data_IF_075218174627
#
_entry.id   IF_075218174627
#
_cell.length_a   1.000
_cell.length_b   1.000
_cell.length_c   1.000
_cell.angle_alpha   90.00
_cell.angle_beta   90.00
_cell.angle_gamma   90.00
#
_symmetry.space_group_name_H-M   'P 1'
#
loop_
_entity.id
_entity.type
_entity.pdbx_description
1 polymer ?
#
# COMPACT_ATOMS: atom_id res chain seq x y z
N UNK A 1 0.94 -6.44 7.99
CA UNK A 1 0.60 -7.15 6.71
C UNK A 1 -1.08 -7.33 6.00
N UNK A 2 -1.40 -6.72 5.12
CA UNK A 2 -3.10 -6.95 5.07
C UNK A 2 -3.68 -7.95 3.69
N UNK A 3 -4.47 -8.54 3.63
CA UNK A 3 -4.72 -8.82 2.49
C UNK A 3 -5.40 -8.11 1.26
N UNK A 4 -4.98 -8.23 0.30
CA UNK A 4 -5.01 -7.37 -1.29
C UNK A 4 -6.40 -7.35 -1.41
N UNK A 5 -7.18 -8.00 -0.72
CA UNK A 5 -8.83 -7.81 -1.05
C UNK A 5 -9.04 -6.65 0.30
N UNK A 6 -8.20 -6.05 1.28
CA UNK A 6 -8.66 -5.28 2.21
C UNK A 6 -9.37 -4.16 1.35
N UNK A 7 -10.29 -3.37 1.73
CA UNK A 7 -11.07 -2.40 1.61
C UNK A 7 -9.92 -0.96 1.68
N UNK A 8 -10.04 0.00 1.13
CA UNK A 8 -9.08 1.03 1.20
C UNK A 8 -9.72 1.54 2.26
N UNK A 9 -10.96 2.17 2.08
CA UNK A 9 -11.98 2.70 3.52
C UNK A 9 -11.09 1.87 5.02
N UNK A 10 -10.98 0.72 4.70
CA UNK A 10 -11.02 0.06 6.09
C UNK A 10 -9.55 0.65 6.92
N UNK A 11 -8.68 0.43 5.71
CA UNK A 11 -6.84 0.70 5.77
C UNK A 11 -6.87 2.32 6.37
N UNK A 12 -7.77 2.80 5.56
CA UNK A 12 -7.59 4.37 5.84
C UNK A 12 -7.89 4.45 7.37
N UNK A 13 -8.82 3.79 7.70
CA UNK A 13 -9.22 4.49 8.81
C UNK A 13 -8.53 3.76 9.69
N UNK A 14 -7.99 2.66 9.82
CA UNK A 14 -7.34 1.49 10.96
C UNK A 14 -5.91 2.59 11.13
N UNK A 15 -5.53 3.01 9.83
CA UNK A 15 -3.58 3.64 9.81
C UNK A 15 -3.90 5.17 9.85
N UNK A 16 -5.00 5.73 9.58
CA UNK A 16 -4.92 7.22 9.68
C UNK A 16 -4.61 7.50 8.17
N UNK A 17 -4.80 7.41 7.04
CA UNK A 17 -4.21 7.46 5.69
C UNK A 17 -5.07 8.04 4.90
N UNK A 18 -4.55 8.04 3.58
CA UNK A 18 -5.72 8.61 2.61
C UNK A 18 -5.59 7.89 1.25
N UNK A 19 -5.65 6.65 0.94
CA UNK A 19 -5.58 6.13 0.12
C UNK A 19 -6.93 6.60 -0.51
N UNK A 20 -6.80 7.17 -2.04
CA UNK A 20 -8.05 7.10 -2.88
C UNK A 20 -7.57 6.17 -4.18
N UNK A 21 -8.73 5.70 -4.79
CA UNK A 21 -9.27 5.14 -6.33
C UNK A 21 -10.23 5.48 -6.91
N UNK A 22 -10.64 5.80 -7.90
CA UNK A 22 -11.47 5.81 -8.51
C UNK A 22 -12.01 4.75 -9.29
N UNK A 23 -11.08 3.81 -9.18
CA UNK A 23 -11.60 2.54 -10.21
C UNK A 23 -11.92 1.62 -8.90
N UNK A 24 -10.83 1.12 -8.00
CA UNK A 24 -10.03 0.18 -7.08
C UNK A 24 -11.15 0.72 -5.65
N UNK A 25 -11.46 -0.51 -4.97
CA UNK A 25 -11.88 0.00 -3.43
C UNK A 25 -10.77 -0.82 -2.77
N UNK A 26 -10.09 -1.54 -3.15
CA UNK A 26 -9.06 -2.53 -2.81
C UNK A 26 -7.70 -1.81 -2.65
N UNK A 27 -7.11 -2.35 -1.47
CA UNK A 27 -5.47 -1.96 -1.61
C UNK A 27 -4.55 -2.54 -2.46
N UNK A 28 -5.12 -4.16 -3.24
CA UNK A 28 -4.35 -4.70 -4.37
C UNK A 28 -4.95 -3.91 -5.62
N UNK A 29 -6.12 -3.77 -5.53
CA UNK A 29 -6.34 -3.18 -6.60
C UNK A 29 -5.64 -1.90 -7.00
N UNK A 30 -5.79 -0.71 -6.08
CA UNK A 30 -5.15 0.43 -5.75
C UNK A 30 -3.50 0.33 -5.96
N UNK A 31 -2.62 -0.85 -5.89
CA UNK A 31 -1.46 -1.21 -6.46
C UNK A 31 -1.12 -1.35 -7.77
N UNK A 32 -2.23 -1.87 -8.17
CA UNK A 32 -2.59 -2.44 -9.62
C UNK A 32 -2.42 -0.88 -10.51
N UNK A 33 -3.53 -0.01 -10.17
CA UNK A 33 -3.37 1.37 -10.47
C UNK A 33 -2.15 1.76 -10.65
N UNK A 34 -1.40 2.18 -9.44
CA UNK A 34 -0.73 2.67 -9.41
C UNK A 34 0.54 2.57 -10.24
N UNK A 35 0.78 1.22 -10.39
CA UNK A 35 2.09 0.59 -11.62
C UNK A 35 1.50 0.59 -12.73
N UNK A 36 -0.07 0.70 -12.90
CA UNK A 36 -0.89 0.42 -14.35
C UNK A 36 0.25 -0.87 -15.00
N UNK A 37 0.04 -1.60 -14.49
CA UNK A 37 0.14 -3.66 -14.34
C UNK A 37 0.37 -4.23 -13.36
N UNK A 38 0.23 -5.30 -13.19
CA UNK A 38 0.04 -6.56 -11.80
C UNK A 38 1.94 -6.26 -11.60
N UNK A 39 1.79 -6.59 -10.57
CA UNK A 39 3.10 -6.76 -10.22
C UNK A 39 3.63 -7.77 -9.56
N UNK A 40 4.74 -7.34 -9.59
CA UNK A 40 5.39 -9.04 -9.29
C UNK A 40 5.43 -9.07 -7.51
N UNK A 41 5.47 -10.38 -6.76
CA UNK A 41 6.18 -10.78 -5.57
C UNK A 41 7.52 -9.81 -5.48
N UNK A 42 7.54 -9.38 -4.33
CA UNK A 42 8.37 -8.25 -3.79
C UNK A 42 8.51 -6.76 -4.52
N UNK A 43 7.57 -7.03 -5.64
CA UNK A 43 7.65 -5.47 -5.98
C UNK A 43 6.81 -4.54 -4.91
N UNK A 44 7.39 -3.64 -5.05
CA UNK A 44 6.99 -1.95 -3.97
C UNK A 44 6.76 -0.78 -4.53
N UNK A 45 5.68 -0.17 -4.52
CA UNK A 45 5.18 1.65 -4.74
C UNK A 45 5.07 2.43 -3.41
N UNK A 46 6.61 3.52 -3.47
CA UNK A 46 5.97 4.78 -2.72
C UNK A 46 5.58 5.20 -3.19
N UNK A 47 4.45 5.91 -2.24
CA UNK A 47 3.45 7.17 -2.85
C UNK A 47 4.14 8.69 -2.03
N UNK A 48 3.52 9.04 -2.90
CA UNK A 48 4.29 10.75 -2.23
C UNK A 48 4.13 10.98 -1.34
N UNK A 49 3.19 10.59 -0.41
CA UNK A 49 3.12 10.60 0.84
C UNK A 49 3.90 10.52 2.16
N UNK A 50 5.00 9.50 0.98
CA UNK A 50 6.16 8.29 1.95
C UNK A 50 5.17 7.29 2.27
N UNK A 51 4.31 6.79 1.99
CA UNK A 51 4.04 5.63 2.26
C UNK A 51 4.32 4.51 1.60
N UNK A 52 4.81 3.34 1.66
CA UNK A 52 5.42 2.11 0.69
C UNK A 52 4.63 0.74 1.02
N UNK A 53 3.95 0.37 -0.18
CA UNK A 53 3.23 -0.73 -0.21
C UNK A 53 4.23 -1.71 -1.01
N UNK A 54 4.52 -2.86 -0.20
CA UNK A 54 5.06 -3.92 -0.84
C UNK A 54 4.17 -5.00 -1.29
N UNK A 55 4.33 -5.60 -2.66
CA UNK A 55 3.46 -6.83 -2.80
C UNK A 55 4.09 -7.86 -2.29
N UNK A 56 3.72 -8.38 -1.05
CA UNK A 56 4.27 -9.53 0.00
C UNK A 56 3.82 -11.27 -0.86
N UNK A 57 2.42 -11.08 -1.25
CA UNK A 57 2.42 -12.33 -1.86
C UNK A 57 1.23 -12.25 -3.14
N UNK A 58 1.41 -12.93 -4.04
CA UNK A 58 1.12 -12.85 -5.18
C UNK A 58 0.28 -14.33 -5.47
N UNK A 59 -1.24 -14.41 -5.77
CA UNK A 59 -2.17 -15.70 -6.20
C UNK A 59 -2.84 -15.39 -7.49
N UNK A 60 -1.88 -16.11 -8.73
CA UNK A 60 -2.21 -15.97 -9.89
C UNK A 60 -2.19 -14.80 -10.59
N UNK A 61 -3.35 -14.28 -10.41
CA UNK A 61 -3.41 -12.55 -10.94
C UNK A 61 -3.78 -12.02 -9.68
N UNK A 62 -3.51 -11.80 -8.72
CA UNK A 62 -4.18 -11.20 -7.65
C UNK A 62 -3.08 -11.21 -6.64
N UNK A 63 -3.12 -9.81 -5.87
CA UNK A 63 -2.29 -9.68 -4.87
C UNK A 63 -2.82 -10.18 -3.89
N UNK A 64 -2.28 -11.38 -3.30
CA UNK A 64 -3.00 -11.73 -1.72
C UNK A 64 -2.43 -11.19 -0.64
N UNK A 65 -1.29 -10.29 -0.29
CA UNK A 65 -0.93 -9.73 0.74
C UNK A 65 -0.04 -8.92 0.27
N UNK A 66 -0.06 -7.81 0.97
CA UNK A 66 1.04 -6.42 1.07
C UNK A 66 0.63 -6.12 2.47
N UNK A 67 2.09 -5.66 2.36
CA UNK A 67 2.97 -5.01 3.30
C UNK A 67 3.39 -3.61 3.23
N UNK A 68 2.17 -2.53 4.12
CA UNK A 68 2.08 -1.11 4.00
C UNK A 68 3.17 -0.55 5.24
N UNK A 69 3.98 0.03 4.81
CA UNK A 69 5.13 0.76 5.33
C UNK A 69 4.65 1.76 5.21
N UNK A 70 3.96 2.79 6.68
CA UNK A 70 4.09 4.06 7.10
C UNK A 70 5.32 4.89 6.92
N UNK A 71 5.25 5.85 6.60
CA UNK A 71 6.53 7.27 6.61
C UNK A 71 7.00 7.25 8.11
N UNK A 72 8.05 7.33 8.48
CA UNK A 72 8.48 7.52 9.84
C UNK A 72 8.17 9.27 9.68
N UNK A 73 8.25 9.58 11.10
CA UNK A 73 8.03 11.09 11.39
C UNK A 73 9.45 11.27 11.45
N UNK A 74 9.79 11.88 11.35
CA UNK A 74 11.00 12.16 11.79
C UNK A 74 11.49 13.00 12.26
N UNK A 75 11.01 12.25 11.85
CA UNK A 75 11.17 12.06 12.25
C UNK A 75 11.58 12.87 12.70
N UNK A 76 11.98 13.18 12.55
CA UNK A 76 11.77 12.73 12.99
C UNK A 76 12.40 13.25 13.70
N UNK A 77 12.84 13.64 13.55
CA UNK A 77 13.13 13.65 13.67
C UNK A 77 13.57 13.83 14.12
N UNK A 78 13.88 13.78 14.01
CA UNK A 78 14.22 14.19 13.87
C UNK A 78 14.96 14.36 14.36
N UNK A 79 14.86 13.90 15.11
CA UNK A 79 15.13 14.26 15.20
C UNK A 79 16.24 13.93 15.94
N UNK A 80 16.93 13.86 15.31
CA UNK A 80 17.02 13.42 16.00
C UNK A 80 17.35 13.13 15.75
N UNK A 81 17.71 13.46 15.50
CA UNK A 81 18.28 13.11 15.90
C UNK A 81 18.67 13.18 15.66
#
# INVERSE_FOLDING_TARGET
VVQGSAKLDDINEALHINLESEDYDSIGGYIIEQLDCLPKEGQSVTLESGIRLVVDRLDKNRIELVHIWLPEKKTETEEQP
#
